data_IF_503267065822
#
_entry.id   IF_503267065822
#
_cell.length_a   1.000
_cell.length_b   1.000
_cell.length_c   1.000
_cell.angle_alpha   90.00
_cell.angle_beta   90.00
_cell.angle_gamma   90.00
#
_symmetry.space_group_name_H-M   'P 1'
#
loop_
_entity.id
_entity.type
_entity.pdbx_description
1 polymer ?
#
# COMPACT_ATOMS: atom_id res chain seq x y z
N UNK A 1 46.11 2.35 14.87
CA UNK A 1 45.44 2.76 15.55
C UNK A 1 44.28 4.33 14.64
N UNK A 2 43.95 3.31 13.77
CA UNK A 2 42.76 4.23 12.95
C UNK A 2 41.45 4.80 13.59
N UNK A 3 41.60 6.10 13.84
CA UNK A 3 39.83 6.77 14.45
C UNK A 3 38.87 5.84 13.54
N UNK A 4 38.10 5.44 14.09
CA UNK A 4 36.79 5.34 13.93
C UNK A 4 35.56 7.12 13.59
N UNK A 5 35.38 7.48 13.04
CA UNK A 5 34.61 8.78 12.93
C UNK A 5 33.24 8.34 13.50
N UNK A 6 33.25 8.04 14.89
CA UNK A 6 31.18 8.20 15.03
C UNK A 6 30.49 9.18 14.10
N UNK A 7 29.47 8.86 13.82
CA UNK A 7 28.61 9.49 12.89
C UNK A 7 27.62 10.72 13.91
N UNK A 8 28.18 11.68 13.76
CA UNK A 8 27.49 13.13 14.35
C UNK A 8 25.81 12.89 14.30
N UNK A 9 25.41 12.06 14.80
CA UNK A 9 23.66 11.57 14.59
C UNK A 9 23.17 13.30 14.97
N UNK A 10 23.66 13.95 15.94
CA UNK A 10 23.32 15.40 16.03
C UNK A 10 22.60 16.43 15.13
N UNK A 11 23.51 16.73 14.38
CA UNK A 11 23.47 17.34 12.91
C UNK A 11 22.33 16.76 12.20
N UNK A 12 22.37 15.48 11.77
CA UNK A 12 21.84 14.81 10.41
C UNK A 12 20.43 14.56 11.45
N UNK A 13 19.82 14.75 12.36
CA UNK A 13 18.96 14.88 13.14
C UNK A 13 17.78 16.47 12.71
N UNK A 14 18.63 17.11 13.49
CA UNK A 14 18.32 18.66 12.95
C UNK A 14 18.19 18.98 11.66
N UNK A 15 19.04 18.32 10.77
CA UNK A 15 18.91 18.98 9.21
C UNK A 15 17.49 18.41 8.80
N UNK A 16 16.76 17.18 9.64
CA UNK A 16 15.74 16.41 8.64
C UNK A 16 14.39 16.94 9.38
N UNK A 17 14.71 17.49 11.19
CA UNK A 17 13.48 18.17 12.01
C UNK A 17 13.28 19.50 10.74
N UNK A 18 14.35 20.31 10.32
CA UNK A 18 14.51 21.87 10.18
C UNK A 18 14.05 21.83 8.73
N UNK A 19 13.71 20.33 7.59
CA UNK A 19 13.88 20.19 6.30
C UNK A 19 15.03 21.28 5.54
N UNK A 20 16.16 21.03 6.16
CA UNK A 20 17.17 21.86 5.45
C UNK A 20 17.93 20.55 4.29
N UNK A 21 17.75 19.27 4.76
CA UNK A 21 17.80 18.52 3.63
C UNK A 21 18.04 18.62 2.60
N UNK A 22 18.92 18.14 1.44
CA UNK A 22 18.83 19.18 -0.45
C UNK A 22 17.55 18.24 -0.81
N UNK A 23 16.95 17.00 -0.24
CA UNK A 23 15.81 16.41 -0.45
C UNK A 23 15.06 16.10 0.68
N UNK A 24 13.93 16.06 1.18
CA UNK A 24 13.04 15.62 2.00
C UNK A 24 11.94 14.97 1.70
N UNK A 25 11.63 13.76 2.12
CA UNK A 25 10.66 13.01 2.25
C UNK A 25 10.13 13.42 3.60
N UNK A 26 8.61 13.66 3.40
CA UNK A 26 7.66 13.71 4.32
C UNK A 26 6.44 13.38 3.75
N UNK A 27 5.25 13.30 4.87
CA UNK A 27 3.62 13.20 4.81
C UNK A 27 3.37 14.40 4.18
N UNK A 28 1.94 13.86 4.04
CA UNK A 28 0.96 15.13 3.46
C UNK A 28 0.66 16.02 4.78
N UNK A 29 0.00 15.06 5.83
CA UNK A 29 0.00 15.95 7.21
C UNK A 29 1.41 16.58 7.12
N UNK A 30 2.35 16.07 7.28
CA UNK A 30 3.49 17.18 8.17
C UNK A 30 3.88 18.63 7.45
N UNK A 31 3.32 18.32 5.71
CA UNK A 31 3.82 19.59 5.01
C UNK A 31 2.52 20.60 4.93
N UNK A 32 1.39 19.94 5.07
CA UNK A 32 0.29 21.45 5.29
C UNK A 32 -0.08 21.70 6.73
N UNK A 33 0.37 20.51 7.57
CA UNK A 33 0.33 21.33 9.58
C UNK A 33 1.23 22.36 9.53
N UNK A 34 2.63 22.28 8.54
CA UNK A 34 3.81 23.05 8.49
C UNK A 34 3.72 24.62 8.13
N UNK A 35 2.45 24.44 7.18
CA UNK A 35 2.16 25.83 6.56
C UNK A 35 0.53 26.61 7.23
N UNK A 36 -0.25 25.35 7.79
CA UNK A 36 -1.73 26.27 8.99
C UNK A 36 -1.69 27.17 8.86
N UNK A 37 -0.81 26.55 10.31
CA UNK A 37 -0.56 27.45 11.69
C UNK A 37 0.14 26.70 12.47
N UNK A 38 1.72 27.22 12.13
CA UNK A 38 2.85 26.08 12.62
C UNK A 38 2.78 26.68 14.05
N UNK A 39 3.25 25.84 15.04
CA UNK A 39 3.71 26.18 16.75
C UNK A 39 5.35 26.21 16.00
N UNK A 40 5.96 26.44 17.40
CA UNK A 40 7.27 26.68 17.46
C UNK A 40 8.00 25.46 16.76
N UNK A 41 8.44 24.44 16.83
CA UNK A 41 8.88 23.13 15.86
C UNK A 41 7.99 22.89 14.61
N UNK A 42 7.03 23.43 13.71
CA UNK A 42 6.97 23.48 12.52
C UNK A 42 7.95 24.67 11.68
N UNK A 43 7.37 26.02 12.06
CA UNK A 43 7.80 27.18 11.79
C UNK A 43 9.73 27.20 11.98
N UNK A 44 10.11 26.02 11.93
CA UNK A 44 11.69 25.90 11.87
C UNK A 44 12.17 25.54 10.86
N UNK A 45 10.97 25.36 9.94
CA UNK A 45 10.66 23.72 8.56
C UNK A 45 10.12 24.87 7.44
N UNK A 46 9.64 25.81 7.56
CA UNK A 46 9.18 26.90 6.66
C UNK A 46 10.65 27.68 5.55
N UNK A 47 11.42 27.72 6.32
CA UNK A 47 12.57 28.51 5.11
C UNK A 47 12.93 28.09 3.97
N UNK A 48 13.00 26.31 4.44
CA UNK A 48 13.60 25.11 3.29
C UNK A 48 12.34 25.29 2.56
N UNK A 49 11.13 25.89 2.18
CA UNK A 49 10.06 25.66 1.76
C UNK A 49 9.85 27.19 0.40
N UNK A 50 11.01 27.39 0.79
CA UNK A 50 11.43 29.03 -0.39
C UNK A 50 11.76 28.59 -1.91
N UNK A 51 11.64 28.91 -2.54
CA UNK A 51 11.94 28.71 -3.63
C UNK A 51 12.49 26.86 -4.01
N UNK A 52 10.97 26.72 -3.34
CA UNK A 52 11.41 24.64 -3.53
C UNK A 52 10.37 24.05 -4.63
N UNK A 53 10.89 22.68 -4.87
CA UNK A 53 10.49 22.02 -5.43
C UNK A 53 9.33 20.97 -4.80
N UNK A 54 8.29 21.28 -4.50
CA UNK A 54 7.59 19.97 -3.90
C UNK A 54 6.71 19.05 -4.83
N UNK A 55 6.83 18.04 -4.24
CA UNK A 55 6.25 16.68 -5.10
C UNK A 55 5.23 15.79 -4.01
N UNK A 56 3.97 16.21 -4.58
CA UNK A 56 3.25 16.01 -4.11
C UNK A 56 2.58 14.64 -5.02
N UNK A 57 2.84 13.37 -4.73
CA UNK A 57 2.71 11.78 -4.64
C UNK A 57 0.95 11.35 -4.01
N UNK A 58 0.25 10.64 -4.83
CA UNK A 58 -0.87 10.44 -4.95
C UNK A 58 -2.12 11.80 -4.36
N UNK A 59 -2.17 13.11 -4.37
CA UNK A 59 -2.71 13.80 -4.23
C UNK A 59 -3.92 13.81 -4.37
N UNK A 60 -5.05 12.48 -4.42
CA UNK A 60 -6.13 12.23 -4.22
C UNK A 60 -6.35 11.06 -2.98
N UNK A 61 -5.38 11.19 -2.11
CA UNK A 61 -5.80 10.40 -0.95
C UNK A 61 -5.83 11.50 0.44
N UNK A 62 -6.09 12.84 -0.46
CA UNK A 62 -6.00 13.76 0.42
C UNK A 62 -7.73 13.48 0.99
N UNK A 63 -8.21 13.49 2.18
CA UNK A 63 -9.15 13.34 2.29
C UNK A 63 -10.75 14.66 1.87
N UNK A 64 -11.80 14.69 0.94
CA UNK A 64 -12.44 15.27 0.69
C UNK A 64 -12.94 16.52 1.80
N UNK A 65 -12.96 16.90 2.81
CA UNK A 65 -13.61 17.93 3.73
C UNK A 65 -12.10 18.95 3.70
N UNK A 66 -10.92 18.19 3.43
CA UNK A 66 -9.11 19.09 3.31
C UNK A 66 -9.18 19.98 2.17
N UNK A 67 -9.84 19.35 1.24
CA UNK A 67 -9.85 19.80 -0.07
C UNK A 67 -9.77 21.39 -0.42
N UNK A 68 -10.61 22.28 0.15
CA UNK A 68 -10.15 23.28 0.31
C UNK A 68 -9.23 24.46 1.00
N UNK A 69 -8.91 23.63 1.82
CA UNK A 69 -7.69 24.06 3.30
C UNK A 69 -6.77 23.71 2.36
N UNK A 70 -6.25 22.03 1.63
CA UNK A 70 -5.05 22.50 0.80
C UNK A 70 -5.01 23.04 -0.38
N UNK A 71 -5.91 22.93 -0.91
CA UNK A 71 -5.69 24.10 -2.20
C UNK A 71 -5.23 25.64 -1.79
N UNK A 72 -5.81 26.08 -1.16
CA UNK A 72 -5.47 27.32 -0.56
C UNK A 72 -3.74 27.63 0.40
N UNK A 73 -3.69 26.67 0.76
CA UNK A 73 -2.49 26.43 1.18
C UNK A 73 -1.13 26.23 -0.22
N UNK A 74 -2.11 25.38 -1.14
CA UNK A 74 -0.91 25.07 -1.70
C UNK A 74 -0.88 26.60 -2.94
N UNK A 75 -1.39 27.24 -2.73
CA UNK A 75 -2.17 28.64 -3.35
C UNK A 75 -1.08 29.32 -2.92
N UNK A 76 -0.78 29.41 -1.07
CA UNK A 76 -0.22 30.45 -0.69
C UNK A 76 1.41 30.07 -0.86
N UNK A 77 1.88 28.58 -1.04
CA UNK A 77 3.23 27.63 -0.99
C UNK A 77 3.41 28.60 -2.38
N UNK A 78 2.77 28.61 -3.39
CA UNK A 78 3.27 29.32 -4.53
C UNK A 78 3.50 30.88 -4.68
N UNK A 79 2.85 31.47 -4.47
CA UNK A 79 2.39 32.60 -3.99
C UNK A 79 3.43 33.19 -3.03
N UNK A 80 3.96 32.90 -1.71
CA UNK A 80 4.87 33.29 -0.93
C UNK A 80 5.54 33.02 -0.46
N UNK A 81 6.13 31.86 -0.75
CA UNK A 81 7.30 30.98 -1.24
C UNK A 81 8.29 30.85 -2.32
N UNK A 82 7.54 31.05 -3.59
CA UNK A 82 7.57 30.70 -4.83
C UNK A 82 8.02 29.20 -4.85
N UNK A 83 7.35 28.55 -4.32
CA UNK A 83 7.37 27.03 -4.47
C UNK A 83 6.85 25.90 -5.30
N UNK A 84 7.30 25.61 -6.87
CA UNK A 84 6.75 24.95 -7.33
C UNK A 84 6.22 23.53 -7.19
N UNK A 85 4.89 23.39 -7.65
CA UNK A 85 4.28 22.72 -6.89
C UNK A 85 3.91 21.59 -8.15
N UNK A 86 4.81 19.83 -7.86
CA UNK A 86 4.46 18.94 -9.23
C UNK A 86 3.22 18.12 -7.94
N UNK A 87 2.58 17.41 -9.11
CA UNK A 87 1.66 16.54 -8.35
C UNK A 87 1.19 15.89 -9.44
N UNK A 88 1.72 14.17 -8.94
CA UNK A 88 1.70 13.05 -9.12
C UNK A 88 0.51 12.29 -9.01
N UNK A 89 -0.15 11.47 -9.90
CA UNK A 89 -1.41 10.50 -9.62
C UNK A 89 -1.74 9.85 -10.43
N UNK A 90 -2.46 8.73 -10.67
CA UNK A 90 -2.97 8.03 -11.44
C UNK A 90 -4.28 8.25 -11.86
N UNK A 91 -4.64 9.47 -11.28
CA UNK A 91 -6.34 10.29 -11.71
C UNK A 91 -6.42 11.52 -10.97
N UNK A 92 -6.25 12.54 -12.15
CA UNK A 92 -6.24 13.72 -11.98
C UNK A 92 -7.17 14.02 -10.41
N UNK A 93 -6.98 15.02 -9.41
CA UNK A 93 -8.23 15.33 -8.25
C UNK A 93 -8.46 16.54 -8.48
N UNK A 94 -9.48 16.55 -8.60
CA UNK A 94 -10.69 17.81 -8.53
C UNK A 94 -10.91 18.94 -7.92
N UNK A 95 -10.04 18.37 -6.65
CA UNK A 95 -9.99 19.34 -6.20
C UNK A 95 -9.20 20.87 -6.02
N UNK A 96 -7.97 21.13 -6.75
CA UNK A 96 -7.49 21.97 -7.90
C UNK A 96 -8.53 22.74 -8.51
N UNK A 97 -9.33 22.18 -9.00
CA UNK A 97 -10.79 23.13 -9.89
C UNK A 97 -11.79 23.69 -8.66
N UNK A 98 -11.22 23.47 -7.37
CA UNK A 98 -12.00 24.82 -6.31
C UNK A 98 -11.61 25.94 -5.72
N UNK A 99 -10.28 25.90 -6.07
CA UNK A 99 -9.93 27.19 -5.95
C UNK A 99 -9.28 28.22 -7.50
N UNK A 100 -10.24 29.39 -7.12
CA UNK A 100 -10.30 30.05 -8.92
C UNK A 100 -8.72 30.56 -9.46
N UNK A 101 -7.91 31.16 -8.68
CA UNK A 101 -6.80 31.61 -8.25
C UNK A 101 -5.64 30.57 -8.90
N UNK A 102 -5.76 29.29 -8.73
CA UNK A 102 -4.78 28.56 -9.07
C UNK A 102 -4.47 28.50 -10.53
N UNK A 103 -3.22 28.49 -10.84
CA UNK A 103 -2.82 28.39 -12.49
C UNK A 103 -3.21 26.54 -12.91
N UNK A 104 -4.26 26.66 -13.88
CA UNK A 104 -4.50 25.26 -14.70
C UNK A 104 -3.36 24.87 -14.89
N UNK A 105 -3.24 23.13 -14.21
CA UNK A 105 -2.13 22.57 -14.40
C UNK A 105 -1.71 22.18 -16.07
N UNK A 106 -0.44 22.70 -15.87
CA UNK A 106 0.64 22.19 -17.62
C UNK A 106 0.73 21.68 -17.59
N UNK A 107 0.53 20.63 -18.61
CA UNK A 107 1.25 19.30 -19.18
C UNK A 107 2.75 19.49 -19.64
N UNK A 108 3.79 19.00 -18.72
CA UNK A 108 4.79 18.66 -18.39
C UNK A 108 5.69 18.34 -19.51
N UNK A 109 4.92 17.76 -20.68
CA UNK A 109 5.06 16.53 -21.82
C UNK A 109 4.17 17.33 -22.97
N UNK A 110 4.53 16.99 -24.20
CA UNK A 110 3.04 16.57 -25.22
C UNK A 110 2.99 15.75 -25.36
N UNK A 111 3.03 14.49 -24.39
CA UNK A 111 2.80 13.08 -24.76
C UNK A 111 1.73 12.87 -24.21
N UNK A 112 0.61 13.67 -23.28
CA UNK A 112 -0.36 14.06 -22.33
C UNK A 112 -1.47 13.00 -23.37
N UNK A 113 -1.74 13.66 -24.37
CA UNK A 113 -3.11 13.22 -25.27
C UNK A 113 -2.68 11.43 -25.87
N UNK A 114 -1.52 10.78 -26.00
CA UNK A 114 -1.32 9.76 -26.65
C UNK A 114 -1.01 8.59 -25.24
N UNK A 115 -0.86 9.57 -24.18
CA UNK A 115 -0.80 8.38 -22.70
C UNK A 115 -2.04 7.97 -22.20
N UNK A 116 -3.06 9.45 -22.31
CA UNK A 116 -4.31 9.17 -21.99
C UNK A 116 -5.08 8.25 -22.97
N UNK A 117 -4.84 8.41 -24.24
CA UNK A 117 -5.63 7.47 -25.22
C UNK A 117 -4.94 5.90 -25.22
N UNK A 118 -3.85 5.80 -25.03
CA UNK A 118 -3.58 4.37 -25.17
C UNK A 118 -4.32 3.07 -24.14
N UNK A 119 -4.34 3.08 -22.84
CA UNK A 119 -5.32 2.65 -21.79
C UNK A 119 -6.47 2.30 -22.72
N UNK A 120 -7.44 2.99 -23.43
CA UNK A 120 -8.71 3.59 -23.75
C UNK A 120 -8.69 2.66 -25.41
N UNK A 121 -7.56 2.54 -26.09
CA UNK A 121 -7.07 1.40 -26.48
C UNK A 121 -6.60 0.12 -26.84
N UNK A 122 -6.32 0.14 -25.52
CA UNK A 122 -5.55 -1.18 -24.78
C UNK A 122 -6.55 -1.22 -23.28
N UNK A 123 -7.81 -2.08 -23.49
CA UNK A 123 -8.71 -2.42 -21.99
C UNK A 123 -7.26 -3.36 -21.07
N UNK A 124 -6.81 -2.84 -20.27
CA UNK A 124 -5.92 -4.06 -19.12
C UNK A 124 -6.80 -4.66 -18.38
N UNK A 125 -8.15 -3.88 -17.77
CA UNK A 125 -8.86 -4.30 -17.08
C UNK A 125 -9.81 -4.93 -17.66
N UNK A 126 -10.72 -5.99 -16.99
CA UNK A 126 -11.76 -6.54 -16.92
C UNK A 126 -12.78 -6.16 -15.67
N UNK A 127 -14.04 -5.45 -16.29
CA UNK A 127 -14.57 -4.94 -14.83
C UNK A 127 -16.06 -6.00 -14.82
N UNK A 128 -16.02 -6.56 -14.03
CA UNK A 128 -17.41 -7.57 -13.25
C UNK A 128 -17.83 -6.45 -12.20
N UNK A 129 -19.54 -5.99 -12.33
CA UNK A 129 -19.65 -5.53 -11.13
C UNK A 129 -21.11 -6.51 -10.75
N UNK A 130 -20.95 -6.77 -9.21
CA UNK A 130 -21.56 -8.05 -8.76
C UNK A 130 -22.79 -7.49 -8.47
N UNK A 131 -24.15 -7.86 -8.69
CA UNK A 131 -25.50 -7.46 -8.28
C UNK A 131 -25.60 -6.46 -7.35
N UNK A 132 -25.24 -7.45 -5.77
CA UNK A 132 -25.09 -7.02 -4.76
C UNK A 132 -25.18 -5.39 -4.49
N UNK A 133 -24.04 -5.03 -5.50
CA UNK A 133 -24.17 -3.36 -5.79
C UNK A 133 -25.19 -2.82 -5.85
N UNK A 134 -26.15 -3.12 -6.16
CA UNK A 134 -27.29 -2.64 -6.81
C UNK A 134 -28.22 -1.93 -5.77
N UNK A 135 -27.97 -1.84 -4.57
CA UNK A 135 -28.29 -1.32 -3.52
C UNK A 135 -27.73 -0.06 -3.17
N UNK A 136 -26.59 0.59 -3.69
CA UNK A 136 -25.58 1.67 -3.68
C UNK A 136 -25.97 2.68 -4.81
N UNK A 137 -26.60 1.97 -5.83
CA UNK A 137 -27.05 2.54 -7.16
C UNK A 137 -28.68 3.01 -6.98
N UNK A 138 -28.51 4.47 -7.57
CA UNK A 138 -30.36 5.06 -7.80
C UNK A 138 -31.12 3.89 -8.00
N UNK A 139 -31.03 3.00 -8.66
CA UNK A 139 -32.29 2.48 -9.46
C UNK A 139 -32.29 0.91 -9.01
N UNK A 140 -31.89 0.53 -7.47
CA UNK A 140 -31.74 -0.93 -6.93
C UNK A 140 -31.96 -1.26 -5.67
N UNK A 141 -32.44 -2.25 -5.76
CA UNK A 141 -32.55 -3.08 -4.74
C UNK A 141 -32.32 -4.47 -4.43
N UNK A 142 -30.61 -4.78 -4.38
CA UNK A 142 -30.44 -5.74 -4.68
C UNK A 142 -30.11 -5.45 -2.72
N UNK A 143 -29.51 -7.13 -2.19
CA UNK A 143 -29.48 -7.65 -0.99
C UNK A 143 -27.74 -7.86 -0.89
N UNK A 144 -26.91 -6.72 0.06
CA UNK A 144 -26.01 -7.55 0.10
C UNK A 144 -25.43 -8.73 0.22
N UNK A 145 -24.21 -9.45 -0.08
CA UNK A 145 -23.83 -10.22 -0.54
C UNK A 145 -23.49 -11.05 0.94
N UNK A 146 -23.47 -12.20 1.55
CA UNK A 146 -23.11 -12.70 2.60
C UNK A 146 -21.44 -13.02 2.58
N UNK A 147 -20.50 -12.93 3.63
CA UNK A 147 -19.34 -13.13 3.93
C UNK A 147 -18.92 -14.50 3.17
N UNK A 148 -20.29 -15.35 4.08
CA UNK A 148 -19.96 -16.90 3.47
C UNK A 148 -19.82 -16.94 1.63
N UNK A 149 -20.79 -16.47 0.93
CA UNK A 149 -20.82 -16.47 -0.41
C UNK A 149 -19.66 -15.82 -1.02
N UNK A 150 -19.19 -14.92 -0.42
CA UNK A 150 -18.10 -13.92 -1.13
C UNK A 150 -16.69 -15.39 -0.86
N UNK A 151 -16.46 -15.57 0.23
CA UNK A 151 -15.54 -16.71 0.61
C UNK A 151 -16.03 -17.71 -0.57
N UNK A 152 -17.05 -18.44 -0.97
CA UNK A 152 -17.52 -19.49 -1.73
C UNK A 152 -16.97 -19.25 -3.70
N UNK A 153 -17.26 -18.33 -3.83
CA UNK A 153 -17.19 -17.09 -4.89
C UNK A 153 -15.46 -17.09 -5.00
N UNK A 154 -14.91 -16.26 -3.97
CA UNK A 154 -13.31 -16.11 -4.09
C UNK A 154 -12.44 -17.36 -4.37
N UNK A 155 -12.92 -19.08 -3.81
CA UNK A 155 -12.34 -20.02 -3.82
C UNK A 155 -12.92 -20.41 -4.81
N UNK A 156 -13.91 -20.27 -5.18
CA UNK A 156 -14.05 -21.28 -6.96
C UNK A 156 -13.21 -19.92 -8.16
N UNK A 157 -13.14 -18.96 -8.06
CA UNK A 157 -12.51 -17.98 -8.89
C UNK A 157 -10.82 -18.09 -8.87
N UNK A 158 -10.43 -19.06 -8.02
CA UNK A 158 -8.45 -19.14 -7.39
C UNK A 158 -8.69 -20.54 -7.47
N UNK A 159 -8.57 -20.99 -8.46
CA UNK A 159 -7.78 -22.71 -8.83
C UNK A 159 -6.61 -22.97 -8.47
N UNK A 160 -6.13 -24.47 -8.21
CA UNK A 160 -5.23 -24.39 -7.81
C UNK A 160 -3.69 -23.84 -9.04
N UNK A 161 -2.82 -23.01 -8.46
CA UNK A 161 -1.70 -22.47 -8.86
C UNK A 161 -2.07 -20.99 -9.61
N UNK A 162 -3.65 -20.23 -9.63
CA UNK A 162 -3.47 -19.16 -9.44
C UNK A 162 -3.77 -18.76 -8.03
N UNK A 163 -3.64 -17.10 -8.37
CA UNK A 163 -3.69 -15.74 -7.11
C UNK A 163 -4.87 -14.77 -7.09
N UNK A 164 -5.26 -14.60 -6.16
CA UNK A 164 -6.41 -13.47 -6.20
C UNK A 164 -6.47 -12.95 -4.64
N UNK A 165 -6.48 -11.41 -5.04
CA UNK A 165 -6.96 -10.56 -3.71
C UNK A 165 -7.75 -10.00 -3.51
N UNK A 166 -8.39 -10.15 -2.62
CA UNK A 166 -9.81 -9.46 -1.60
C UNK A 166 -9.33 -8.14 -1.12
N UNK A 167 -9.61 -7.41 -1.66
CA UNK A 167 -9.90 -6.18 -0.68
C UNK A 167 -10.93 -5.83 0.21
N UNK A 168 -10.72 -5.74 1.76
CA UNK A 168 -11.87 -5.17 2.46
C UNK A 168 -11.90 -4.01 2.92
N UNK A 169 -12.95 -3.52 3.99
CA UNK A 169 -12.66 -2.05 4.02
C UNK A 169 -12.87 -1.97 5.12
N UNK A 170 -12.94 -3.51 6.01
CA UNK A 170 -12.49 -3.08 8.02
C UNK A 170 -11.28 -4.38 7.95
N UNK A 171 -10.94 -4.40 9.17
CA UNK A 171 -10.18 -5.16 9.66
C UNK A 171 -10.71 -6.48 10.23
N UNK A 172 -12.29 -6.23 10.82
CA UNK A 172 -13.13 -7.07 10.89
C UNK A 172 -13.50 -7.81 9.56
N UNK A 173 -14.13 -7.27 9.05
CA UNK A 173 -14.33 -7.98 7.62
C UNK A 173 -13.30 -8.69 7.30
N UNK A 174 -12.00 -8.43 7.15
CA UNK A 174 -10.81 -9.08 6.87
C UNK A 174 -10.73 -10.28 7.67
N UNK A 175 -10.59 -10.40 9.16
CA UNK A 175 -10.91 -11.46 9.76
C UNK A 175 -12.21 -12.28 9.58
N UNK A 176 -13.30 -11.88 9.33
CA UNK A 176 -14.45 -12.89 9.39
C UNK A 176 -14.18 -13.71 7.80
N UNK A 177 -13.80 -12.98 6.77
CA UNK A 177 -13.57 -13.66 5.17
C UNK A 177 -12.67 -14.11 5.59
N UNK A 178 -11.31 -13.98 6.45
CA UNK A 178 -10.52 -15.05 6.48
C UNK A 178 -11.08 -16.54 7.60
N UNK A 179 -11.54 -16.48 8.22
CA UNK A 179 -12.35 -17.11 9.02
C UNK A 179 -13.22 -18.20 8.19
N UNK A 180 -14.04 -17.76 7.20
CA UNK A 180 -14.87 -18.13 6.18
C UNK A 180 -14.43 -19.38 5.22
N UNK A 181 -12.97 -18.34 5.02
CA UNK A 181 -12.06 -19.09 3.59
C UNK A 181 -11.48 -20.53 4.46
N UNK A 182 -11.11 -19.83 5.68
CA UNK A 182 -9.88 -20.93 6.46
C UNK A 182 -11.08 -22.22 6.73
N UNK A 183 -12.11 -21.93 7.21
CA UNK A 183 -13.16 -22.87 7.85
C UNK A 183 -14.04 -23.73 6.83
N UNK A 184 -14.38 -23.39 5.05
CA UNK A 184 -14.79 -23.74 3.97
C UNK A 184 -13.96 -24.72 3.50
N UNK A 185 -12.91 -25.06 3.60
CA UNK A 185 -11.68 -25.99 2.75
C UNK A 185 -12.21 -27.29 3.43
N UNK A 186 -12.42 -28.23 2.06
CA UNK A 186 -12.49 -29.39 2.19
C UNK A 186 -11.64 -30.16 0.89
N UNK A 187 -10.85 -30.97 0.47
CA UNK A 187 -10.21 -31.52 1.99
C UNK A 187 -8.82 -31.08 2.12
N UNK A 188 -8.10 -30.60 3.43
CA UNK A 188 -7.04 -30.26 3.40
C UNK A 188 -7.32 -29.13 4.21
N UNK A 189 -6.42 -28.65 5.52
CA UNK A 189 -6.31 -27.25 6.22
C UNK A 189 -5.68 -26.52 5.25
N UNK A 190 -5.96 -25.25 5.36
CA UNK A 190 -5.08 -24.08 4.37
C UNK A 190 -4.02 -23.76 5.31
N UNK A 191 -2.33 -23.55 4.63
CA UNK A 191 -1.48 -23.08 5.14
C UNK A 191 -1.80 -21.52 5.47
N UNK A 192 -2.17 -20.90 6.87
CA UNK A 192 -1.59 -19.80 6.64
C UNK A 192 -0.58 -19.33 6.71
N UNK A 193 -0.30 -18.03 5.90
CA UNK A 193 1.17 -17.89 5.65
C UNK A 193 1.91 -16.87 7.18
N UNK A 194 0.78 -16.59 7.98
CA UNK A 194 1.36 -16.15 9.19
C UNK A 194 1.35 -17.22 10.57
N UNK A 195 1.02 -18.41 9.89
CA UNK A 195 0.74 -19.22 11.27
C UNK A 195 2.11 -19.66 12.02
N UNK A 196 3.13 -19.91 11.52
CA UNK A 196 4.44 -20.24 12.09
C UNK A 196 5.53 -19.32 11.85
N UNK A 197 4.70 -18.26 11.91
CA UNK A 197 6.10 -16.88 12.19
C UNK A 197 6.54 -16.49 13.47
N UNK A 198 5.77 -17.04 14.58
CA UNK A 198 6.58 -17.06 16.12
C UNK A 198 7.49 -17.64 16.34
N UNK A 199 7.67 -19.24 15.69
CA UNK A 199 8.16 -20.51 15.82
C UNK A 199 9.87 -19.74 15.11
N UNK A 200 9.24 -19.50 13.73
CA UNK A 200 10.08 -19.21 12.36
C UNK A 200 11.51 -17.80 13.65
N UNK A 201 10.31 -16.97 14.00
CA UNK A 201 11.40 -16.17 14.62
C UNK A 201 12.20 -16.12 15.94
N UNK A 202 11.64 -16.84 16.47
CA UNK A 202 12.16 -17.56 18.26
C UNK A 202 13.76 -18.47 17.98
N UNK A 203 13.78 -18.87 16.40
CA UNK A 203 14.50 -19.70 15.88
C UNK A 203 15.54 -19.09 15.11
N UNK A 204 15.18 -18.42 14.84
CA UNK A 204 16.19 -17.49 13.56
C UNK A 204 17.09 -15.86 14.65
N UNK A 205 15.98 -15.77 15.41
CA UNK A 205 16.53 -14.39 16.44
C UNK A 205 18.04 -14.94 16.32
N UNK A 206 18.93 -15.63 16.33
CA UNK A 206 20.43 -15.39 16.78
C UNK A 206 21.23 -15.47 15.26
N UNK A 207 20.48 -15.47 13.62
CA UNK A 207 21.31 -15.17 12.71
C UNK A 207 21.43 -13.40 11.82
N UNK A 208 21.99 -12.35 12.77
CA UNK A 208 21.91 -11.13 12.01
C UNK A 208 22.53 -11.09 11.26
N UNK A 209 22.14 -10.96 9.84
CA UNK A 209 22.68 -10.39 8.32
C UNK A 209 22.21 -10.78 7.19
N UNK A 210 21.32 -11.42 7.16
CA UNK A 210 20.40 -11.73 5.65
C UNK A 210 19.59 -10.43 5.22
N UNK A 211 19.63 -10.53 4.40
CA UNK A 211 18.47 -9.07 3.91
C UNK A 211 17.00 -9.89 3.78
N UNK A 212 16.11 -9.29 3.44
CA UNK A 212 14.63 -9.47 3.48
C UNK A 212 14.29 -10.28 3.13
N UNK A 213 14.46 -10.54 1.78
CA UNK A 213 14.23 -11.38 0.78
C UNK A 213 15.15 -13.15 0.98
N UNK A 214 16.33 -12.86 1.68
CA UNK A 214 17.16 -13.90 2.03
C UNK A 214 16.11 -14.72 2.78
N UNK A 215 15.37 -14.10 4.05
CA UNK A 215 14.88 -13.97 4.94
C UNK A 215 13.62 -14.91 4.62
N UNK A 216 12.63 -13.93 3.90
CA UNK A 216 11.43 -14.37 3.20
C UNK A 216 11.54 -15.86 2.78
N UNK A 217 12.80 -16.21 1.63
CA UNK A 217 12.49 -17.30 1.06
C UNK A 217 12.84 -18.25 2.32
N UNK A 218 13.93 -18.44 3.36
CA UNK A 218 14.25 -18.92 4.56
C UNK A 218 12.29 -19.19 5.38
N UNK A 219 11.60 -18.59 5.44
CA UNK A 219 10.36 -18.28 5.91
C UNK A 219 9.51 -19.36 5.47
N UNK A 220 9.51 -19.15 3.73
CA UNK A 220 8.55 -20.30 2.70
C UNK A 220 8.99 -21.48 3.25
N UNK A 221 10.32 -22.05 3.30
CA UNK A 221 10.77 -23.12 2.96
C UNK A 221 10.24 -24.01 4.83
N UNK A 222 10.66 -23.10 5.89
CA UNK A 222 10.70 -23.38 6.87
C UNK A 222 8.55 -23.23 7.36
N UNK A 223 7.52 -22.86 6.58
CA UNK A 223 6.36 -23.11 6.62
C UNK A 223 6.15 -24.03 6.04
N UNK A 224 6.71 -24.60 4.49
CA UNK A 224 6.90 -25.97 3.92
C UNK A 224 7.29 -26.93 4.63
N UNK A 225 8.48 -26.96 5.28
CA UNK A 225 8.98 -28.02 6.53
C UNK A 225 7.76 -27.94 7.64
N UNK A 226 7.20 -27.25 8.18
CA UNK A 226 6.21 -27.16 9.65
C UNK A 226 5.25 -26.87 9.33
N UNK A 227 4.02 -26.65 8.40
CA UNK A 227 3.17 -26.63 8.53
C UNK A 227 2.04 -27.92 8.76
N UNK A 228 1.32 -27.81 9.74
CA UNK A 228 0.31 -29.37 9.99
C UNK A 228 -0.15 -29.07 9.14
N UNK A 229 -1.16 -28.47 8.21
CA UNK A 229 -2.07 -28.13 7.20
C UNK A 229 -1.24 -28.82 5.97
N UNK A 230 -1.57 -29.87 5.30
CA UNK A 230 -1.69 -30.08 3.92
C UNK A 230 -2.42 -30.03 2.85
N UNK A 231 -3.05 -28.79 3.11
CA UNK A 231 -3.85 -28.32 1.94
C UNK A 231 -3.06 -27.59 0.72
N UNK A 232 -3.80 -27.96 -0.37
CA UNK A 232 -3.36 -27.16 -1.61
C UNK A 232 -3.19 -25.68 -1.95
N UNK A 233 -3.52 -24.79 -0.74
CA UNK A 233 -3.99 -23.44 -0.40
C UNK A 233 -3.03 -22.90 0.30
N UNK A 234 -2.62 -22.02 0.17
CA UNK A 234 -2.05 -20.94 0.68
C UNK A 234 -2.63 -19.36 0.97
N UNK A 235 -2.80 -19.24 2.10
CA UNK A 235 -3.40 -18.04 2.72
C UNK A 235 -2.50 -16.81 2.85
N UNK A 236 -2.80 -15.98 2.71
CA UNK A 236 -2.49 -14.14 3.69
C UNK A 236 -3.75 -13.35 3.73
N UNK A 237 -3.55 -13.00 5.52
CA UNK A 237 -4.49 -11.73 5.68
C UNK A 237 -3.01 -10.78 6.03
N UNK A 238 -3.36 -9.65 5.59
CA UNK A 238 -2.76 -8.29 5.17
C UNK A 238 -3.29 -7.27 5.98
N UNK A 239 -3.32 -7.01 7.80
CA UNK A 239 -3.83 -5.78 7.87
C UNK A 239 -2.92 -5.21 8.75
N UNK A 240 -3.16 -3.92 9.25
CA UNK A 240 -2.60 -2.80 10.26
C UNK A 240 -2.21 -3.54 11.56
N UNK A 241 -2.96 -4.48 11.77
CA UNK A 241 -3.03 -5.59 13.03
C UNK A 241 -1.54 -5.81 13.50
N UNK A 242 -1.05 -6.28 12.45
CA UNK A 242 0.33 -7.11 12.47
C UNK A 242 1.52 -6.21 12.84
N UNK A 243 2.28 -6.64 13.39
CA UNK A 243 3.42 -5.68 14.01
C UNK A 243 4.12 -5.36 12.70
N UNK A 244 4.79 -4.50 12.42
CA UNK A 244 5.49 -3.82 11.54
C UNK A 244 6.62 -5.11 10.79
N UNK A 245 7.53 -5.46 11.63
CA UNK A 245 8.35 -6.22 11.41
C UNK A 245 8.08 -7.70 10.70
N UNK A 246 7.34 -7.96 11.54
CA UNK A 246 6.28 -9.27 10.84
C UNK A 246 5.73 -9.30 9.60
N UNK A 247 5.22 -8.14 8.86
CA UNK A 247 4.13 -7.80 8.21
C UNK A 247 5.14 -7.71 6.92
N UNK A 248 6.88 -7.12 7.31
CA UNK A 248 7.47 -6.93 5.87
C UNK A 248 7.93 -8.28 5.49
N UNK A 249 8.32 -8.94 6.67
CA UNK A 249 8.62 -10.69 6.23
C UNK A 249 7.77 -11.20 5.55
N UNK A 250 6.29 -11.35 6.35
CA UNK A 250 4.77 -11.82 5.41
C UNK A 250 4.58 -11.21 3.89
N UNK A 251 4.89 -9.69 4.03
CA UNK A 251 4.74 -9.36 2.55
C UNK A 251 5.65 -9.54 1.65
N UNK A 252 7.08 -9.44 2.10
CA UNK A 252 8.30 -10.57 1.41
C UNK A 252 8.13 -11.76 0.91
N UNK A 253 7.79 -12.29 1.84
CA UNK A 253 7.33 -13.29 1.23
C UNK A 253 6.12 -13.93 0.58
N UNK A 254 5.09 -13.50 0.68
CA UNK A 254 4.11 -13.21 -0.34
C UNK A 254 4.21 -12.97 -1.59
N UNK A 255 5.81 -11.76 -1.84
CA UNK A 255 6.16 -10.85 -3.14
C UNK A 255 6.23 -12.02 -3.77
N UNK A 256 7.36 -13.01 -2.94
CA UNK A 256 8.40 -14.38 -3.93
C UNK A 256 7.27 -15.32 -4.19
N UNK A 257 5.78 -15.30 -3.40
CA UNK A 257 5.19 -16.60 -3.95
C UNK A 257 4.72 -16.22 -5.30
N UNK A 258 4.09 -14.64 -5.57
CA UNK A 258 3.27 -14.33 -6.44
C UNK A 258 4.33 -13.75 -7.71
N UNK A 259 5.45 -13.85 -7.40
CA UNK A 259 6.67 -13.65 -8.35
C UNK A 259 7.04 -14.66 -9.71
N UNK A 260 6.25 -14.66 -10.61
CA UNK A 260 6.55 -16.10 -11.65
C UNK A 260 8.05 -16.54 -11.91
N UNK A 261 8.81 -15.37 -11.45
CA UNK A 261 10.31 -15.57 -11.98
C UNK A 261 10.93 -16.58 -10.91
N UNK A 262 10.04 -16.50 -10.08
CA UNK A 262 10.74 -16.89 -8.64
C UNK A 262 10.31 -18.41 -8.38
N UNK A 263 10.97 -19.46 -8.04
CA UNK A 263 10.14 -20.51 -7.69
C UNK A 263 10.41 -20.64 -6.13
N UNK A 264 9.23 -21.13 -5.40
CA UNK A 264 8.77 -21.58 -4.17
C UNK A 264 8.32 -22.73 -3.61
N UNK A 265 7.75 -23.29 -2.41
CA UNK A 265 7.37 -24.24 -2.08
C UNK A 265 5.86 -24.59 -2.79
N UNK A 266 5.06 -23.23 -3.15
CA UNK A 266 3.78 -22.94 -3.03
C UNK A 266 3.95 -22.78 -4.08
N UNK A 267 4.28 -22.80 -5.59
CA UNK A 267 4.04 -22.41 -6.83
C UNK A 267 2.50 -23.19 -7.47
N UNK A 268 2.57 -24.46 -6.83
CA UNK A 268 1.91 -25.21 -6.89
C UNK A 268 0.58 -24.99 -6.32
N UNK A 269 0.41 -24.15 -5.48
CA UNK A 269 -0.71 -23.86 -4.20
C UNK A 269 -1.75 -22.98 -5.10
N UNK A 270 -2.88 -22.99 -4.64
CA UNK A 270 -4.20 -21.62 -4.57
C UNK A 270 -3.57 -20.66 -3.61
N UNK A 271 -3.25 -19.23 -3.95
CA UNK A 271 -2.76 -18.16 -3.63
C UNK A 271 -3.65 -17.41 -3.18
N UNK A 272 -4.70 -17.52 -2.06
CA UNK A 272 -5.35 -15.79 -1.70
C UNK A 272 -4.86 -15.15 -0.37
N UNK A 273 -5.19 -13.66 -0.84
CA UNK A 273 -4.90 -12.88 -0.19
C UNK A 273 -6.12 -12.44 0.48
N UNK A 274 -6.03 -11.81 1.85
CA UNK A 274 -7.27 -10.78 2.30
C UNK A 274 -6.63 -9.65 2.80
N UNK A 275 -6.56 -8.52 2.54
CA UNK A 275 -6.16 -7.02 2.60
C UNK A 275 -7.41 -6.05 3.19
N UNK A 276 -7.02 -5.32 3.59
CA UNK A 276 -7.97 -4.04 3.77
C UNK A 276 -6.71 -2.81 3.14
N UNK A 277 -7.02 -1.26 2.79
CA UNK A 277 -6.49 -0.69 2.11
C UNK A 277 -4.51 -0.76 2.24
N UNK A 278 -4.05 -1.84 3.33
CA UNK A 278 -2.82 -1.68 2.99
C UNK A 278 -1.74 -2.31 2.12
N UNK A 279 -2.84 -3.15 1.03
CA UNK A 279 -1.77 -3.29 -0.46
C UNK A 279 -2.16 -2.13 -1.16
N UNK A 280 -2.90 -1.55 -1.40
CA UNK A 280 -3.17 -0.30 -2.23
C UNK A 280 -2.05 0.55 -2.12
N UNK A 281 -1.43 0.93 -0.80
CA UNK A 281 -0.49 1.64 -0.49
C UNK A 281 1.16 1.23 -0.96
N UNK A 282 1.26 1.09 -2.11
CA UNK A 282 2.94 1.08 -2.53
C UNK A 282 3.50 -0.28 -2.40
N UNK A 283 2.68 -1.71 -2.54
CA UNK A 283 3.20 -2.90 -2.26
C UNK A 283 3.26 -3.01 -3.61
N UNK A 284 4.34 -3.37 -4.18
CA UNK A 284 4.17 -4.11 -5.57
C UNK A 284 4.12 -5.46 -5.77
N UNK A 285 2.56 -5.88 -5.93
CA UNK A 285 2.24 -7.34 -5.95
C UNK A 285 1.37 -7.45 -6.97
N UNK A 286 1.52 -8.63 -7.90
CA UNK A 286 0.99 -8.99 -9.13
C UNK A 286 -0.16 -10.13 -8.58
N UNK A 287 -1.51 -10.29 -8.46
CA UNK A 287 -2.34 -11.20 -8.92
C UNK A 287 -2.93 -11.64 -9.59
N UNK A 288 -3.91 -12.87 -10.40
CA UNK A 288 -4.07 -12.71 -11.72
C UNK A 288 -5.47 -12.42 -11.90
#
# INVERSE_FOLDING_TARGET
>A
MTDAEHPNHGSASVYAETWQAGVVLTTFTQLFESVAGPGNTQSMKLPALDESIIVVDESQAVPHDWWNLVSRLTEYLMREYDATVIQMTATQPRFLEREQDLPSPISLTETYEDCIALPNSNPRVEFQIHDSLSEHLPAGGGEPLPIEQAATELQAATPRGSTSLAVVNTIESAASLTEELTAAQTPGEPIQLASELYQFQQRTSARDGDDLDTQAARYLQYLDDHATADGDTLFATLTTRIRFRDRELLLAALKQVLDQDQSTPFDDSATMAVSTQLIEAGVNMSFD
#
